data_IF_296840976986
#
_entry.id   IF_296840976986
#
_cell.length_a   1.000
_cell.length_b   1.000
_cell.length_c   1.000
_cell.angle_alpha   90.00
_cell.angle_beta   90.00
_cell.angle_gamma   90.00
#
_symmetry.space_group_name_H-M   'P 1'
#
loop_
_entity.id
_entity.type
_entity.pdbx_description
1 polymer ?
#
# COMPACT_ATOMS: atom_id res chain seq x y z
N UNK A 1 -32.69 28.17 13.67
CA UNK A 1 -32.83 28.82 15.33
C UNK A 1 -33.43 29.72 16.12
N UNK A 2 -34.48 30.23 15.27
CA UNK A 2 -35.49 31.83 15.75
C UNK A 2 -36.63 31.05 16.45
N UNK A 3 -37.12 30.07 16.47
CA UNK A 3 -38.40 29.97 16.55
C UNK A 3 -39.24 29.89 18.07
N UNK A 4 -38.30 30.05 19.34
CA UNK A 4 -38.77 29.76 20.37
C UNK A 4 -38.07 31.35 21.19
N UNK A 5 -38.45 32.28 20.16
CA UNK A 5 -37.69 33.77 21.13
C UNK A 5 -39.07 34.41 21.09
N UNK A 6 -38.75 35.14 22.01
CA UNK A 6 -40.04 36.13 23.00
C UNK A 6 -40.78 36.83 21.39
N UNK A 7 -41.76 37.42 21.65
CA UNK A 7 -42.39 38.05 20.48
C UNK A 7 -41.85 39.37 20.20
N UNK A 8 -41.20 40.29 21.29
CA UNK A 8 -40.53 41.16 20.44
C UNK A 8 -39.23 40.91 19.82
N UNK A 9 -38.70 39.88 19.73
CA UNK A 9 -37.24 39.81 19.02
C UNK A 9 -37.72 38.81 17.86
N UNK A 10 -38.76 37.98 17.56
CA UNK A 10 -39.64 37.15 16.64
C UNK A 10 -39.78 37.91 15.55
N UNK A 11 -40.50 39.58 15.84
CA UNK A 11 -40.81 40.74 15.44
C UNK A 11 -39.51 40.90 14.15
N UNK A 12 -38.61 40.81 14.34
CA UNK A 12 -37.69 41.26 13.98
C UNK A 12 -36.99 40.19 12.51
N UNK A 13 -37.75 38.95 12.58
CA UNK A 13 -37.33 38.23 11.39
C UNK A 13 -38.65 37.65 10.67
N UNK A 14 -39.57 39.31 10.75
CA UNK A 14 -40.55 39.34 9.26
C UNK A 14 -39.91 39.26 8.27
N UNK A 15 -40.54 38.72 7.33
CA UNK A 15 -40.14 38.33 5.91
C UNK A 15 -40.75 39.67 5.66
N UNK A 16 -39.67 39.88 4.66
CA UNK A 16 -39.75 41.36 3.65
C UNK A 16 -40.95 41.22 2.50
N UNK A 17 -41.73 42.58 2.02
CA UNK A 17 -42.18 42.00 1.19
C UNK A 17 -41.77 41.40 0.04
N UNK A 18 -42.88 40.73 -1.03
CA UNK A 18 -41.82 39.79 -1.92
C UNK A 18 -41.19 40.75 -3.15
N UNK A 19 -40.60 39.87 -3.66
CA UNK A 19 -39.70 40.33 -4.74
C UNK A 19 -40.53 41.03 -5.97
N UNK A 20 -40.49 41.81 -6.24
CA UNK A 20 -41.12 42.17 -7.85
C UNK A 20 -40.67 41.23 -8.89
N UNK A 21 -41.47 40.88 -9.76
CA UNK A 21 -41.45 39.55 -10.30
C UNK A 21 -40.65 40.10 -11.64
N UNK A 22 -39.39 39.10 -12.39
CA UNK A 22 -38.83 39.78 -13.38
C UNK A 22 -39.22 38.29 -14.47
N UNK A 23 -39.23 38.15 -15.58
CA UNK A 23 -39.09 37.11 -16.47
C UNK A 23 -38.02 36.58 -16.24
N UNK A 24 -37.69 35.13 -16.42
CA UNK A 24 -36.41 34.37 -16.50
C UNK A 24 -35.34 34.85 -17.64
N UNK A 25 -34.11 35.45 -17.73
CA UNK A 25 -33.43 35.59 -18.82
C UNK A 25 -32.91 35.18 -19.70
N UNK A 26 -33.13 33.72 -19.51
CA UNK A 26 -33.06 32.55 -20.81
C UNK A 26 -34.28 32.14 -20.94
N UNK A 27 -34.27 31.46 -21.67
CA UNK A 27 -35.74 29.88 -22.53
C UNK A 27 -35.35 29.06 -21.43
N UNK A 28 -36.22 27.78 -21.36
CA UNK A 28 -36.22 26.89 -20.96
C UNK A 28 -35.39 25.73 -21.81
N UNK A 29 -34.35 24.48 -21.37
CA UNK A 29 -33.57 23.91 -22.31
C UNK A 29 -34.51 23.27 -23.21
N UNK A 30 -35.67 23.04 -23.38
CA UNK A 30 -36.56 22.30 -24.25
C UNK A 30 -36.78 23.54 -25.44
N UNK A 31 -36.97 24.60 -24.58
CA UNK A 31 -37.72 25.81 -25.50
C UNK A 31 -36.46 26.79 -26.88
N UNK A 32 -34.68 26.35 -26.24
CA UNK A 32 -33.46 26.83 -26.59
C UNK A 32 -33.51 26.12 -28.03
N UNK A 33 -33.55 26.98 -29.21
CA UNK A 33 -33.05 26.37 -30.89
C UNK A 33 -31.72 26.61 -30.41
N UNK A 34 -31.20 25.01 -30.65
CA UNK A 34 -29.13 24.73 -30.33
C UNK A 34 -29.15 23.83 -31.78
N UNK A 35 -28.15 24.19 -31.99
CA UNK A 35 -28.16 23.05 -33.43
C UNK A 35 -27.63 21.87 -33.14
N UNK A 36 -28.09 21.01 -33.70
CA UNK A 36 -27.76 19.77 -33.67
C UNK A 36 -26.54 19.17 -33.68
N UNK A 37 -26.94 18.18 -32.62
CA UNK A 37 -25.53 17.50 -32.56
C UNK A 37 -25.30 16.23 -34.08
N UNK A 38 -24.42 16.47 -34.59
CA UNK A 38 -24.14 15.64 -35.85
C UNK A 38 -23.17 14.38 -35.64
N UNK A 39 -23.08 13.47 -36.53
CA UNK A 39 -22.12 12.40 -36.38
C UNK A 39 -20.72 12.50 -36.61
N UNK A 40 -19.87 11.65 -36.48
CA UNK A 40 -18.68 11.69 -36.67
C UNK A 40 -18.14 11.19 -37.78
N UNK A 41 -18.80 11.00 -38.99
CA UNK A 41 -18.79 10.14 -39.80
C UNK A 41 -18.15 10.79 -41.43
N UNK A 42 -18.02 12.34 -40.55
CA UNK A 42 -17.12 12.94 -42.05
C UNK A 42 -15.52 12.88 -41.79
N UNK A 43 -15.04 12.26 -40.30
CA UNK A 43 -13.43 12.35 -39.88
C UNK A 43 -13.46 11.01 -40.25
N UNK A 44 -14.06 10.13 -41.18
CA UNK A 44 -13.50 8.90 -41.32
C UNK A 44 -11.94 8.54 -41.90
N UNK A 45 -12.15 9.61 -42.82
CA UNK A 45 -10.55 10.30 -43.87
C UNK A 45 -9.91 10.58 -43.08
N UNK A 46 -9.35 10.80 -41.51
CA UNK A 46 -8.65 11.46 -41.09
C UNK A 46 -7.63 10.28 -40.07
N UNK A 47 -8.37 8.63 -40.01
CA UNK A 47 -8.14 7.57 -39.69
C UNK A 47 -6.66 7.42 -39.95
N UNK A 48 -5.39 7.13 -39.42
CA UNK A 48 -4.26 6.27 -40.18
C UNK A 48 -4.38 5.03 -40.70
N UNK A 49 -3.58 4.63 -41.92
CA UNK A 49 -3.71 3.11 -42.24
C UNK A 49 -3.14 2.14 -41.48
N UNK A 50 -3.69 1.25 -41.36
CA UNK A 50 -3.14 0.38 -40.66
C UNK A 50 -1.76 -0.08 -40.76
N UNK A 51 -1.37 0.14 -41.80
CA UNK A 51 0.07 -0.22 -42.43
C UNK A 51 1.39 0.27 -41.92
N UNK A 52 0.78 1.81 -41.55
CA UNK A 52 1.72 2.38 -41.19
C UNK A 52 1.56 2.93 -39.78
N UNK A 53 0.84 2.12 -39.29
CA UNK A 53 1.00 2.17 -37.77
C UNK A 53 2.06 0.96 -36.98
N UNK A 54 2.85 1.72 -36.35
CA UNK A 54 3.81 0.30 -35.65
C UNK A 54 2.98 0.10 -34.66
N UNK A 55 3.28 -1.64 -34.08
CA UNK A 55 2.67 -1.90 -33.34
C UNK A 55 3.18 -1.23 -31.41
N UNK A 56 1.61 -1.17 -30.90
CA UNK A 56 1.72 -0.55 -29.81
C UNK A 56 2.78 -0.88 -29.26
N UNK A 57 3.82 0.42 -28.54
CA UNK A 57 4.58 -0.13 -27.48
C UNK A 57 4.16 -1.20 -26.23
N UNK A 58 4.37 -1.74 -25.42
CA UNK A 58 4.19 -2.62 -24.41
C UNK A 58 5.16 -1.63 -23.58
N UNK A 59 4.66 -1.42 -22.63
CA UNK A 59 5.50 -0.81 -21.70
C UNK A 59 4.68 -1.69 -20.48
N UNK A 60 6.22 -1.55 -19.29
CA UNK A 60 5.87 -2.48 -18.64
C UNK A 60 4.49 -2.20 -17.78
N UNK A 61 3.68 -3.41 -17.42
CA UNK A 61 2.41 -3.55 -16.30
C UNK A 61 2.86 -3.39 -14.74
N UNK A 62 2.25 -2.99 -14.21
CA UNK A 62 2.64 -3.00 -12.33
C UNK A 62 3.20 -4.53 -12.21
N UNK A 63 2.55 -5.22 -12.92
CA UNK A 63 2.37 -7.07 -12.56
C UNK A 63 4.05 -7.50 -13.03
N UNK A 64 4.63 -7.01 -14.04
CA UNK A 64 6.09 -7.41 -14.67
C UNK A 64 7.06 -6.67 -13.79
N UNK A 65 6.61 -5.55 -13.53
CA UNK A 65 7.09 -4.99 -12.37
C UNK A 65 7.66 -5.34 -11.38
N UNK A 66 6.41 -5.89 -10.68
CA UNK A 66 6.47 -6.20 -9.29
C UNK A 66 7.36 -7.87 -9.31
N UNK A 67 7.09 -8.46 -10.34
CA UNK A 67 7.89 -9.55 -10.43
C UNK A 67 9.54 -9.57 -10.71
N UNK A 68 9.47 -8.57 -11.62
CA UNK A 68 10.97 -8.05 -11.93
C UNK A 68 11.99 -7.85 -10.36
N UNK A 69 11.23 -6.82 -10.04
CA UNK A 69 11.73 -6.88 -8.15
C UNK A 69 11.78 -8.03 -7.65
N UNK A 70 10.82 -8.90 -7.13
CA UNK A 70 11.07 -10.19 -6.90
C UNK A 70 12.05 -11.12 -6.96
N UNK A 71 12.20 -11.10 -8.37
CA UNK A 71 13.21 -11.61 -8.77
C UNK A 71 14.88 -11.51 -8.65
N UNK A 72 15.12 -10.02 -8.67
CA UNK A 72 16.44 -8.76 -8.41
C UNK A 72 16.86 -9.32 -7.07
N UNK A 73 15.41 -9.18 -6.25
CA UNK A 73 15.98 -8.97 -4.60
C UNK A 73 15.67 -10.90 -4.27
N UNK A 74 15.15 -12.01 -4.94
CA UNK A 74 15.68 -13.23 -4.58
C UNK A 74 17.33 -12.77 -5.01
N UNK A 75 17.65 -13.20 -6.06
CA UNK A 75 19.01 -12.83 -6.62
C UNK A 75 19.98 -12.50 -5.92
N UNK A 76 19.81 -11.56 -4.92
CA UNK A 76 20.35 -10.66 -4.22
C UNK A 76 20.58 -11.12 -2.69
N UNK A 77 19.80 -11.92 -2.50
CA UNK A 77 19.69 -12.60 -1.16
C UNK A 77 20.66 -13.94 -1.26
N UNK A 78 20.36 -14.93 -2.12
CA UNK A 78 20.59 -16.06 -2.72
C UNK A 78 22.25 -15.37 -2.80
N UNK A 79 22.92 -14.90 -3.49
CA UNK A 79 23.94 -13.82 -3.49
C UNK A 79 24.86 -14.05 -1.69
N UNK A 80 24.32 -13.04 -1.55
CA UNK A 80 24.49 -12.66 -0.24
C UNK A 80 24.39 -13.90 0.88
N UNK A 81 23.63 -15.07 1.09
CA UNK A 81 23.87 -16.05 1.57
C UNK A 81 24.93 -17.70 0.70
N UNK A 82 25.03 -17.39 0.09
CA UNK A 82 26.13 -17.82 -0.97
C UNK A 82 27.58 -17.35 0.00
N UNK A 83 27.66 -16.28 -0.24
CA UNK A 83 29.06 -15.58 0.95
C UNK A 83 29.22 -15.76 2.07
N UNK A 84 27.85 -15.29 3.08
CA UNK A 84 28.09 -15.71 4.31
C UNK A 84 28.11 -17.43 4.76
N UNK A 85 27.55 -18.24 3.74
CA UNK A 85 27.71 -19.88 3.79
C UNK A 85 29.08 -20.13 3.59
N UNK A 86 29.83 -19.53 2.51
CA UNK A 86 31.62 -19.71 2.15
C UNK A 86 32.12 -19.14 3.71
N UNK A 87 31.70 -17.97 4.43
CA UNK A 87 32.68 -17.34 5.27
C UNK A 87 32.58 -18.12 6.61
N UNK A 88 31.53 -19.10 6.88
CA UNK A 88 30.55 -19.61 8.02
C UNK A 88 31.45 -21.36 8.52
N UNK A 89 32.13 -21.01 9.33
CA UNK A 89 33.22 -22.02 9.69
C UNK A 89 32.72 -22.19 11.53
N UNK A 90 31.64 -23.11 11.51
CA UNK A 90 31.83 -23.84 12.93
C UNK A 90 32.61 -23.92 13.93
N UNK A 91 33.65 -24.59 13.48
CA UNK A 91 35.19 -25.03 13.79
C UNK A 91 35.89 -24.62 14.59
N UNK A 92 36.13 -22.72 14.45
CA UNK A 92 36.83 -21.59 14.21
C UNK A 92 36.52 -20.67 14.83
N UNK A 93 35.13 -20.88 15.72
CA UNK A 93 34.37 -19.63 17.07
C UNK A 93 35.35 -19.76 17.61
N UNK A 94 35.33 -18.42 18.44
CA UNK A 94 36.18 -18.95 19.57
C UNK A 94 35.27 -18.76 20.83
N UNK A 95 33.91 -18.41 20.58
CA UNK A 95 32.95 -18.97 21.64
C UNK A 95 32.17 -20.65 21.07
N UNK A 96 32.84 -21.17 20.79
CA UNK A 96 32.39 -22.51 20.44
C UNK A 96 32.23 -23.11 21.53
N UNK A 97 31.72 -24.08 21.82
CA UNK A 97 31.52 -25.50 22.85
C UNK A 97 32.85 -26.36 22.55
N UNK A 98 33.51 -27.33 23.84
CA UNK A 98 34.54 -27.92 23.34
C UNK A 98 34.23 -29.52 22.45
N UNK A 99 33.14 -30.06 22.98
CA UNK A 99 32.52 -31.04 22.29
C UNK A 99 31.18 -30.70 22.14
N UNK A 100 30.79 -30.86 20.75
CA UNK A 100 29.44 -30.74 20.58
C UNK A 100 28.31 -32.12 20.61
N UNK A 101 29.22 -32.89 20.81
CA UNK A 101 27.96 -34.37 21.12
C UNK A 101 27.03 -34.19 22.58
N UNK A 102 27.74 -33.08 23.52
CA UNK A 102 27.89 -33.27 24.67
C UNK A 102 27.05 -31.65 24.28
N UNK A 103 26.56 -30.54 24.15
CA UNK A 103 26.37 -29.32 23.82
C UNK A 103 24.63 -29.58 23.40
N UNK A 104 23.99 -28.74 24.40
CA UNK A 104 22.28 -28.74 24.20
C UNK A 104 22.11 -27.59 23.63
N UNK A 105 21.28 -27.12 22.34
CA UNK A 105 21.14 -26.14 21.61
C UNK A 105 19.79 -25.65 21.97
N UNK A 106 19.42 -24.69 22.88
CA UNK A 106 17.70 -24.20 23.21
C UNK A 106 17.74 -23.03 23.03
N UNK A 107 16.50 -22.70 22.05
CA UNK A 107 15.86 -21.80 21.81
C UNK A 107 14.89 -21.27 21.82
N UNK A 108 13.85 -20.11 21.93
CA UNK A 108 12.60 -19.86 22.10
C UNK A 108 12.73 -19.76 23.63
N UNK A 109 13.39 -19.37 24.72
CA UNK A 109 13.85 -18.57 25.85
C UNK A 109 13.27 -17.42 26.37
N UNK A 110 12.31 -17.50 27.37
CA UNK A 110 11.77 -15.87 27.43
C UNK A 110 13.04 -14.96 27.93
N UNK A 111 13.35 -13.83 27.04
CA UNK A 111 13.97 -12.79 27.28
C UNK A 111 14.87 -12.45 28.63
N UNK A 112 13.96 -12.50 29.79
CA UNK A 112 13.65 -12.38 31.18
C UNK A 112 14.16 -13.38 32.06
N UNK A 113 14.92 -14.44 30.89
CA UNK A 113 15.31 -15.71 32.03
C UNK A 113 16.88 -15.74 32.25
N UNK A 114 17.36 -15.83 33.54
CA UNK A 114 18.46 -15.88 33.54
C UNK A 114 19.47 -17.37 33.52
N UNK A 115 20.82 -17.26 33.30
CA UNK A 115 21.45 -18.52 32.94
C UNK A 115 21.30 -19.20 34.28
N UNK A 116 21.44 -19.03 35.49
CA UNK A 116 21.44 -19.38 36.90
C UNK A 116 19.79 -20.48 36.98
N UNK A 117 18.94 -19.37 36.06
CA UNK A 117 17.14 -20.39 36.14
C UNK A 117 17.38 -21.39 35.37
N UNK A 118 17.78 -21.12 33.89
CA UNK A 118 18.15 -22.24 32.52
C UNK A 118 19.36 -22.88 33.11
N UNK A 119 20.53 -23.07 33.93
CA UNK A 119 21.68 -24.02 34.78
C UNK A 119 20.30 -24.86 35.73
N UNK A 120 19.74 -24.01 36.59
CA UNK A 120 19.09 -25.31 37.28
C UNK A 120 18.05 -26.32 37.02
N UNK A 121 16.89 -25.83 36.09
CA UNK A 121 16.19 -26.45 35.06
C UNK A 121 16.92 -27.66 34.62
N UNK A 122 18.30 -27.44 34.00
CA UNK A 122 18.49 -28.29 33.43
C UNK A 122 19.85 -29.45 33.80
N UNK A 123 19.94 -28.97 34.94
CA UNK A 123 21.07 -29.74 35.87
C UNK A 123 20.45 -30.93 36.23
N UNK A 124 19.36 -30.95 36.67
CA UNK A 124 18.43 -31.96 36.51
C UNK A 124 18.52 -33.85 35.89
N UNK A 125 18.95 -33.10 34.59
CA UNK A 125 19.48 -34.20 33.65
C UNK A 125 20.99 -35.08 33.92
N UNK A 126 21.47 -33.84 34.64
CA UNK A 126 22.88 -34.34 34.62
C UNK A 126 23.86 -32.97 34.86
N UNK A 127 25.38 -32.78 35.23
CA UNK A 127 25.82 -32.17 35.48
C UNK A 127 26.26 -31.48 34.63
N UNK A 128 26.22 -30.08 34.39
CA UNK A 128 26.39 -29.23 33.43
C UNK A 128 27.90 -28.42 33.21
N UNK A 129 28.70 -28.73 32.41
CA UNK A 129 29.73 -28.30 32.28
C UNK A 129 30.22 -26.57 31.68
N UNK A 130 30.19 -25.92 31.79
CA UNK A 130 31.05 -24.34 31.70
C UNK A 130 31.90 -24.52 30.45
#
# INVERSE_FOLDING_TARGET
MTQFLPPNLLALFAARDPIPYYPPVDKLSHEKKRVPYTGVAQYFKEFEDPKDTPPPTRIETKEERKERKRKERVEQIAYKLEQDLALWDPHNIPDSTSDPYKTLFVARINYDTSESKLRREFEVFGPIRR
#
